data_IF_193606005140
#
_entry.id   IF_193606005140
#
_cell.length_a   1.000
_cell.length_b   1.000
_cell.length_c   1.000
_cell.angle_alpha   90.00
_cell.angle_beta   90.00
_cell.angle_gamma   90.00
#
_symmetry.space_group_name_H-M   'P 1'
#
loop_
_entity.id
_entity.type
_entity.pdbx_description
1 polymer ?
#
# COMPACT_ATOMS: atom_id res chain seq x y z
N UNK A 1 8.02 -2.34 -18.81
CA UNK A 1 8.48 -1.29 -19.77
C UNK A 1 7.72 -0.09 -19.41
N UNK A 2 7.54 0.71 -18.61
CA UNK A 2 7.18 1.75 -18.87
C UNK A 2 7.98 2.77 -18.77
N UNK A 3 9.31 2.89 -19.35
CA UNK A 3 10.22 3.75 -19.24
C UNK A 3 10.05 4.56 -20.59
N UNK A 4 10.60 5.80 -20.79
CA UNK A 4 11.73 6.45 -19.97
C UNK A 4 10.54 7.19 -18.92
N UNK A 5 11.41 6.99 -17.42
CA UNK A 5 10.35 7.86 -15.99
C UNK A 5 11.24 9.00 -16.41
N UNK A 6 10.27 9.78 -15.39
CA UNK A 6 10.70 11.51 -15.12
C UNK A 6 11.35 11.39 -14.49
N UNK A 7 12.15 12.43 -14.66
CA UNK A 7 13.22 12.99 -13.76
C UNK A 7 13.24 13.02 -12.46
N UNK A 8 14.31 13.09 -11.76
CA UNK A 8 13.82 12.97 -10.69
C UNK A 8 13.31 11.64 -9.24
N UNK A 9 13.43 10.39 -10.40
CA UNK A 9 12.94 9.20 -9.37
C UNK A 9 14.31 8.22 -9.76
N UNK A 10 14.43 7.36 -8.84
CA UNK A 10 15.86 6.76 -9.10
C UNK A 10 14.16 5.12 -8.43
N UNK A 11 15.13 3.91 -9.11
CA UNK A 11 14.52 2.60 -8.56
C UNK A 11 15.67 2.10 -8.06
N UNK A 12 14.94 0.69 -6.98
CA UNK A 12 16.06 0.48 -5.79
C UNK A 12 15.36 -0.87 -6.42
N UNK A 13 16.51 -2.21 -5.58
CA UNK A 13 15.41 -3.46 -5.67
C UNK A 13 14.83 -3.31 -4.42
N UNK A 14 13.26 -4.39 -4.45
CA UNK A 14 12.71 -4.45 -3.75
C UNK A 14 12.71 -5.04 -2.68
N UNK A 15 12.49 -5.03 -1.48
CA UNK A 15 12.76 -5.54 0.10
C UNK A 15 13.99 -5.98 0.66
N UNK A 16 15.12 -4.79 0.04
CA UNK A 16 16.60 -4.35 -0.06
C UNK A 16 16.59 -3.11 0.74
N UNK A 17 16.80 -3.20 1.94
CA UNK A 17 16.98 -2.35 3.39
C UNK A 17 18.17 -1.64 3.33
N UNK A 18 19.50 -2.07 2.25
CA UNK A 18 20.53 -1.61 2.83
C UNK A 18 20.46 -0.33 1.48
N UNK A 19 20.02 -1.54 -0.08
CA UNK A 19 19.85 -0.38 -1.37
C UNK A 19 18.89 0.79 -0.80
N UNK A 20 18.31 0.97 0.24
CA UNK A 20 17.47 1.80 0.74
C UNK A 20 18.63 2.83 1.55
N UNK A 21 18.38 1.98 2.38
CA UNK A 21 19.91 3.43 3.33
C UNK A 21 21.16 3.86 2.42
N UNK A 22 21.53 2.89 1.41
CA UNK A 22 22.70 3.70 0.63
C UNK A 22 22.26 4.96 -0.45
N UNK A 23 20.85 4.86 -1.15
CA UNK A 23 19.76 5.66 -1.91
C UNK A 23 19.81 7.26 -0.81
N UNK A 24 19.45 6.94 0.04
CA UNK A 24 19.25 8.22 1.44
C UNK A 24 20.82 8.54 1.75
N UNK A 25 22.16 8.38 0.85
CA UNK A 25 22.97 9.34 1.10
C UNK A 25 23.30 10.74 0.20
N UNK A 26 21.94 10.67 -0.17
CA UNK A 26 21.87 11.29 -1.75
C UNK A 26 20.93 12.46 -0.48
N UNK A 27 21.25 13.69 -0.07
CA UNK A 27 20.93 14.72 0.65
C UNK A 27 19.88 15.36 -0.35
N UNK A 28 19.61 15.24 -1.34
CA UNK A 28 18.07 15.41 -2.35
C UNK A 28 17.15 14.30 -2.28
N UNK A 29 17.53 12.97 -1.66
CA UNK A 29 15.91 12.59 -1.39
C UNK A 29 15.56 12.75 -0.61
N UNK A 30 14.01 13.17 -1.15
CA UNK A 30 12.87 13.79 -0.28
C UNK A 30 12.09 12.64 0.18
N UNK A 31 11.63 11.44 -0.61
CA UNK A 31 10.87 11.04 0.06
C UNK A 31 10.98 9.29 -0.92
N UNK A 32 10.41 7.96 0.16
CA UNK A 32 10.56 6.45 -0.50
C UNK A 32 9.45 6.43 -0.93
N UNK A 33 8.84 5.84 -2.06
CA UNK A 33 7.52 5.97 -2.03
C UNK A 33 7.51 4.10 -2.84
N UNK A 34 6.85 2.92 -1.56
CA UNK A 34 6.54 2.00 -1.83
C UNK A 34 5.02 1.30 -1.72
N UNK A 35 5.06 0.36 -2.37
CA UNK A 35 3.63 -0.73 -2.10
C UNK A 35 4.03 -1.73 -0.94
N UNK A 36 3.43 -1.95 -0.10
CA UNK A 36 3.39 -2.86 1.17
C UNK A 36 4.00 -4.42 0.75
N UNK A 37 2.85 -4.44 -0.33
CA UNK A 37 2.85 -5.57 -1.07
C UNK A 37 2.43 -5.83 -2.35
N UNK A 38 3.29 -5.77 -3.51
CA UNK A 38 3.24 -5.92 -4.60
C UNK A 38 2.43 -6.56 -5.72
N UNK A 39 1.19 -6.15 -5.90
CA UNK A 39 0.49 -6.48 -6.82
C UNK A 39 0.60 -7.18 -7.53
N UNK A 40 0.62 -6.29 -8.77
CA UNK A 40 1.12 -6.50 -10.19
C UNK A 40 2.41 -7.28 -10.86
N UNK A 41 3.25 -7.16 -9.74
CA UNK A 41 4.54 -7.50 -9.67
C UNK A 41 4.11 -9.17 -9.57
N UNK A 42 3.29 -9.68 -9.30
CA UNK A 42 2.88 -11.00 -9.43
C UNK A 42 2.73 -11.57 -7.28
N UNK A 43 2.36 -10.42 -6.59
CA UNK A 43 1.60 -10.67 -5.07
C UNK A 43 3.04 -10.79 -4.19
N UNK A 44 3.80 -10.15 -4.37
CA UNK A 44 5.64 -10.30 -3.74
C UNK A 44 5.09 -9.36 -2.31
N UNK A 45 5.44 -10.34 -1.74
CA UNK A 45 4.87 -10.12 0.07
C UNK A 45 6.70 -10.34 0.45
N UNK A 46 7.12 -9.04 0.83
CA UNK A 46 8.37 -8.62 1.39
C UNK A 46 8.52 -9.27 2.55
N UNK A 47 9.58 -9.62 2.83
CA UNK A 47 10.08 -10.30 4.61
C UNK A 47 9.84 -9.30 5.37
N UNK A 48 9.51 -10.33 6.73
CA UNK A 48 9.51 -9.91 7.50
C UNK A 48 10.66 -8.66 8.19
N UNK A 49 10.04 -7.62 9.12
CA UNK A 49 11.20 -6.27 9.46
C UNK A 49 11.00 -5.57 7.96
N UNK A 50 11.20 -5.77 6.86
CA UNK A 50 11.12 -4.57 5.83
C UNK A 50 10.71 -3.40 6.30
N UNK A 51 9.13 -3.55 6.26
CA UNK A 51 8.59 -2.10 6.43
C UNK A 51 8.61 -1.45 7.45
N UNK A 52 8.71 -2.00 8.23
CA UNK A 52 9.39 -1.38 9.60
C UNK A 52 10.42 -0.73 10.07
N UNK A 53 11.51 -1.41 9.05
CA UNK A 53 12.84 -1.03 8.61
C UNK A 53 13.06 0.30 7.74
N UNK A 54 12.25 -0.20 6.68
CA UNK A 54 11.86 1.69 5.59
C UNK A 54 11.24 2.53 6.79
N UNK A 55 10.82 2.33 7.96
CA UNK A 55 10.18 3.46 8.77
C UNK A 55 10.87 4.00 9.01
N UNK A 56 12.03 3.11 10.01
CA UNK A 56 13.18 3.22 10.85
C UNK A 56 14.13 4.19 10.17
N UNK A 57 14.74 3.50 8.63
CA UNK A 57 15.67 4.53 7.80
C UNK A 57 14.80 5.77 7.35
N UNK A 58 13.57 6.37 6.96
CA UNK A 58 12.81 7.32 6.74
C UNK A 58 12.95 8.19 8.28
N UNK A 59 13.35 7.94 9.06
CA UNK A 59 13.26 8.31 10.29
C UNK A 59 14.41 9.20 10.11
N UNK A 60 15.42 7.97 10.75
CA UNK A 60 17.00 8.23 10.46
C UNK A 60 17.44 9.26 9.49
N UNK A 61 17.06 9.64 8.32
CA UNK A 61 17.21 10.30 7.24
C UNK A 61 16.68 11.58 7.12
N UNK A 62 15.49 11.52 7.80
CA UNK A 62 14.63 12.65 7.59
C UNK A 62 14.00 12.33 6.00
N UNK A 63 13.74 11.63 5.60
CA UNK A 63 12.93 11.36 3.95
C UNK A 63 11.12 10.69 4.72
N UNK A 64 10.60 11.36 3.79
CA UNK A 64 8.98 10.96 4.01
C UNK A 64 9.10 9.46 3.13
N UNK A 65 8.40 8.69 4.17
CA UNK A 65 7.27 7.95 3.84
C UNK A 65 6.33 7.73 2.88
N UNK A 66 6.05 7.07 1.61
CA UNK A 66 4.65 6.69 0.93
C UNK A 66 4.83 5.75 1.01
N UNK A 67 3.55 5.37 1.10
CA UNK A 67 2.50 3.74 1.28
C UNK A 67 1.57 3.97 0.12
N UNK A 68 1.90 3.05 -0.63
CA UNK A 68 1.29 2.66 -2.10
C UNK A 68 -0.02 1.80 -1.28
N UNK A 69 -0.93 2.24 -1.41
CA UNK A 69 -1.61 0.87 -0.46
C UNK A 69 -3.06 1.18 -1.31
N UNK A 70 -2.85 1.57 -2.53
CA UNK A 70 -3.92 1.33 -3.23
C UNK A 70 -4.45 -0.47 -3.29
N UNK A 71 -3.61 -0.89 -3.74
CA UNK A 71 -4.23 -2.70 -3.66
C UNK A 71 -4.38 -3.14 -2.19
N UNK A 72 -2.91 -2.70 -1.71
CA UNK A 72 -3.37 -3.99 -0.78
C UNK A 72 -4.49 -3.30 0.90
N UNK A 73 -4.46 -1.62 0.92
CA UNK A 73 -5.68 -1.37 1.55
C UNK A 73 -6.70 -1.75 2.04
N UNK A 74 -7.67 -1.29 2.64
CA UNK A 74 -9.39 -1.19 2.95
C UNK A 74 -9.15 -2.62 3.13
N UNK A 75 -8.63 -3.09 4.04
CA UNK A 75 -9.10 -4.89 4.76
C UNK A 75 -8.71 -6.11 3.55
N UNK A 76 -7.93 -5.35 2.92
CA UNK A 76 -7.23 -6.52 1.54
C UNK A 76 -6.54 -7.71 1.85
N UNK A 77 -5.48 -7.33 2.83
CA UNK A 77 -4.67 -7.76 3.96
C UNK A 77 -5.23 -9.21 4.48
N UNK A 78 -6.56 -8.52 5.75
CA UNK A 78 -6.47 -8.90 6.97
C UNK A 78 -6.29 -8.56 7.73
N UNK A 79 -5.65 -6.68 7.79
CA UNK A 79 -5.55 -5.88 8.14
C UNK A 79 -6.21 -4.72 7.47
N UNK A 80 -6.46 -3.31 8.30
CA UNK A 80 -7.00 -2.30 7.51
C UNK A 80 -6.43 -1.61 6.74
N UNK A 81 -4.90 -1.65 7.10
CA UNK A 81 -3.65 -1.14 5.77
C UNK A 81 -2.87 -2.51 6.04
N UNK A 82 -1.79 -2.83 4.98
CA UNK A 82 -0.93 -3.62 5.10
C UNK A 82 0.17 -3.20 6.20
N UNK A 83 0.84 -1.69 5.99
CA UNK A 83 1.14 -1.10 6.70
C UNK A 83 1.07 -1.45 8.25
N UNK A 84 -0.35 -1.94 8.90
CA UNK A 84 -0.26 -2.23 10.04
C UNK A 84 0.19 -3.31 10.46
N UNK A 85 1.05 -4.54 10.17
CA UNK A 85 1.27 -5.55 9.91
C UNK A 85 2.88 -5.64 10.91
N UNK A 86 3.45 -4.33 10.66
CA UNK A 86 4.44 -4.10 11.36
C UNK A 86 4.71 -2.52 11.75
N UNK A 87 3.86 -1.93 12.22
CA UNK A 87 3.28 -0.26 12.64
C UNK A 87 4.10 0.00 11.67
N UNK A 88 4.11 0.16 10.94
CA UNK A 88 5.01 0.99 9.78
C UNK A 88 4.30 2.23 8.81
N UNK A 89 3.73 3.35 10.25
CA UNK A 89 2.80 4.55 9.96
C UNK A 89 3.73 5.60 8.92
N UNK A 90 2.99 5.29 7.39
CA UNK A 90 3.72 6.54 6.27
C UNK A 90 3.40 7.95 6.97
N UNK A 91 3.83 8.56 6.24
CA UNK A 91 3.95 10.05 6.31
C UNK A 91 2.80 10.25 5.50
N UNK A 92 2.88 9.71 4.26
CA UNK A 92 1.76 9.95 3.10
C UNK A 92 1.11 8.36 2.98
N UNK A 93 -0.25 8.44 2.72
CA UNK A 93 -0.56 6.55 2.02
C UNK A 93 -1.71 7.35 1.33
N UNK A 94 -1.67 6.54 0.28
CA UNK A 94 -2.16 6.69 -1.21
C UNK A 94 -3.40 5.47 -0.68
N UNK A 95 -4.59 5.63 -1.21
CA UNK A 95 -5.81 5.16 -1.39
C UNK A 95 -6.47 5.13 -2.34
N UNK A 96 -7.24 3.83 -2.96
CA UNK A 96 -7.37 3.30 -4.19
C UNK A 96 -8.91 2.64 -3.99
N UNK A 97 -8.85 1.87 -5.51
CA UNK A 97 -9.61 0.57 -5.62
C UNK A 97 -10.98 0.21 -4.60
N UNK A 98 -10.49 -0.63 -3.65
CA UNK A 98 -11.76 -0.92 -2.35
C UNK A 98 -12.31 0.06 -1.80
N UNK A 99 -11.75 1.40 -1.86
CA UNK A 99 -11.95 2.71 -0.95
C UNK A 99 -13.21 3.55 -2.28
N UNK A 100 -13.59 2.70 -3.61
CA UNK A 100 -14.82 3.00 -4.14
C UNK A 100 -15.90 2.10 -4.01
N UNK A 101 -15.83 1.07 -2.90
CA UNK A 101 -16.52 -0.21 -2.95
C UNK A 101 -17.46 -0.56 -4.13
N UNK A 102 -16.49 -0.44 -4.85
CA UNK A 102 -16.58 -1.22 -6.49
C UNK A 102 -17.90 -0.61 -7.64
N UNK A 103 -17.98 0.90 -6.48
CA UNK A 103 -19.27 1.12 -7.03
C UNK A 103 -19.13 2.77 -8.14
N UNK A 104 -18.72 3.51 -7.36
CA UNK A 104 -17.74 4.23 -8.04
C UNK A 104 -16.27 4.83 -7.93
N UNK A 105 -15.66 5.51 -8.91
CA UNK A 105 -13.81 5.22 -8.88
C UNK A 105 -13.46 6.22 -8.05
N UNK A 106 -12.86 6.21 -6.45
CA UNK A 106 -12.44 7.36 -5.64
C UNK A 106 -10.68 6.89 -5.64
N UNK A 107 -10.16 8.02 -5.15
CA UNK A 107 -9.04 7.44 -4.55
C UNK A 107 -8.82 8.74 -3.59
N UNK A 108 -7.93 9.17 -2.76
CA UNK A 108 -7.66 9.39 -1.47
C UNK A 108 -6.30 9.93 -1.15
N UNK A 109 -5.31 11.04 -0.96
CA UNK A 109 -4.10 10.92 -0.48
C UNK A 109 -4.18 11.59 1.25
N UNK A 110 -3.76 10.97 2.05
CA UNK A 110 -4.01 11.06 3.33
C UNK A 110 -2.49 11.54 3.70
N UNK A 111 -2.03 12.62 4.39
CA UNK A 111 -1.20 13.07 5.50
C UNK A 111 -1.38 13.77 6.30
N UNK A 112 -0.20 14.02 7.52
CA UNK A 112 -0.38 14.82 8.34
C UNK A 112 -0.67 16.70 8.21
N UNK A 113 -1.11 17.59 8.63
CA UNK A 113 -1.41 18.64 8.17
C UNK A 113 0.17 19.51 7.58
N UNK A 114 0.78 19.45 8.37
CA UNK A 114 2.71 19.75 7.91
C UNK A 114 2.85 19.48 5.97
N UNK A 115 2.40 18.23 5.75
CA UNK A 115 2.83 17.96 4.61
C UNK A 115 1.62 18.43 4.10
N UNK A 116 0.53 17.86 4.83
CA UNK A 116 -0.87 18.72 3.49
C UNK A 116 -0.69 20.23 2.68
N UNK A 117 -0.17 20.99 3.84
CA UNK A 117 -0.44 22.46 3.69
C UNK A 117 0.66 22.55 2.83
N UNK A 118 1.39 22.36 2.62
CA UNK A 118 2.73 22.89 1.51
C UNK A 118 2.06 23.03 0.53
N UNK A 119 0.77 22.29 -0.13
CA UNK A 119 0.15 22.34 -1.07
C UNK A 119 -1.01 23.96 -1.07
N UNK A 120 -0.96 24.42 -1.79
CA UNK A 120 -1.74 26.34 -1.49
C UNK A 120 -3.14 26.57 -2.27
N UNK A 121 -3.90 27.10 -1.79
CA UNK A 121 -4.88 27.13 -2.72
C UNK A 121 -4.77 27.58 -4.50
N UNK A 122 -5.40 26.95 -5.09
CA UNK A 122 -5.02 27.12 -6.63
C UNK A 122 -3.88 26.09 -7.38
N UNK A 123 -2.66 25.55 -6.46
CA UNK A 123 -1.85 24.95 -6.74
C UNK A 123 -1.83 23.75 -7.11
N UNK A 124 -2.89 22.99 -7.10
CA UNK A 124 -3.83 21.64 -7.29
C UNK A 124 -5.19 21.81 -7.11
N UNK A 125 -5.77 20.84 -8.09
CA UNK A 125 -6.82 20.80 -8.53
C UNK A 125 -7.34 19.28 -9.69
N UNK A 126 -8.71 19.27 -9.37
CA UNK A 126 -9.41 18.22 -10.39
C UNK A 126 -10.64 18.59 -10.35
N UNK A 127 -11.36 18.38 -11.72
CA UNK A 127 -12.58 18.63 -12.25
C UNK A 127 -13.56 17.43 -11.46
N UNK A 128 -13.49 16.25 -11.29
CA UNK A 128 -14.20 14.75 -10.91
C UNK A 128 -13.54 14.78 -8.91
N UNK A 129 -12.61 14.75 -8.92
CA UNK A 129 -11.96 14.84 -7.58
C UNK A 129 -13.00 15.27 -6.69
N UNK A 130 -12.87 14.68 -5.26
CA UNK A 130 -13.88 14.95 -4.24
C UNK A 130 -14.98 15.18 -4.65
N UNK A 131 -15.91 14.91 -5.51
CA UNK A 131 -17.19 14.89 -5.56
C UNK A 131 -18.17 14.20 -4.30
N UNK A 132 -19.05 14.81 -4.49
CA UNK A 132 -19.86 14.84 -3.39
C UNK A 132 -20.39 13.26 -3.20
N UNK A 133 -20.81 12.60 -4.43
CA UNK A 133 -21.17 10.80 -4.43
C UNK A 133 -20.27 10.18 -4.55
N UNK A 134 -18.95 10.11 -4.69
CA UNK A 134 -17.83 9.40 -4.62
C UNK A 134 -17.51 9.34 -3.24
N UNK A 135 -17.74 10.94 -2.66
CA UNK A 135 -17.50 10.74 -1.06
C UNK A 135 -18.03 9.83 -0.27
N UNK A 136 -19.20 9.91 -0.62
CA UNK A 136 -20.41 9.52 0.32
C UNK A 136 -20.46 7.74 -0.04
N UNK A 137 -20.63 7.51 -1.27
CA UNK A 137 -20.09 6.29 -1.69
C UNK A 137 -18.77 5.64 -0.69
N UNK A 138 -17.61 6.57 -1.31
CA UNK A 138 -16.51 5.93 -0.25
C UNK A 138 -16.80 6.01 1.38
N UNK A 139 -17.41 6.53 1.78
CA UNK A 139 -17.75 6.57 3.19
C UNK A 139 -18.84 5.35 3.48
N UNK A 140 -19.66 5.11 2.73
CA UNK A 140 -20.61 3.77 2.96
C UNK A 140 -19.57 2.62 3.18
N UNK A 141 -18.90 2.34 2.05
CA UNK A 141 -18.16 1.37 1.64
C UNK A 141 -17.10 1.32 2.71
N UNK A 142 -16.49 1.95 3.45
CA UNK A 142 -15.89 2.17 4.72
C UNK A 142 -16.63 1.23 6.40
N UNK A 143 -17.82 1.97 5.96
CA UNK A 143 -18.98 1.45 6.86
C UNK A 143 -19.21 0.36 7.13
N UNK A 144 -19.31 -0.61 5.62
CA UNK A 144 -19.64 -1.79 5.44
C UNK A 144 -18.41 -2.51 5.86
N UNK A 145 -17.77 -2.30 5.91
CA UNK A 145 -15.89 -2.81 5.91
C UNK A 145 -15.84 -3.01 7.66
N UNK A 146 -16.30 -2.12 8.29
CA UNK A 146 -16.21 -2.15 9.68
C UNK A 146 -17.42 -2.91 10.00
N UNK A 147 -18.72 -2.62 9.98
CA UNK A 147 -19.80 -3.49 10.02
C UNK A 147 -20.08 -4.73 10.08
N UNK A 148 -19.37 -5.12 8.96
CA UNK A 148 -19.58 -6.79 8.76
C UNK A 148 -17.83 -7.68 8.94
N UNK A 149 -17.29 -6.79 9.73
CA UNK A 149 -15.95 -7.21 9.83
C UNK A 149 -14.95 -7.76 8.84
N UNK A 150 -14.80 -7.15 7.62
CA UNK A 150 -14.59 -7.42 6.58
C UNK A 150 -12.62 -7.61 6.23
N UNK A 151 -12.38 -7.16 7.30
CA UNK A 151 -11.16 -7.51 7.94
C UNK A 151 -10.94 -8.96 8.07
N UNK A 152 -11.56 -8.95 9.24
CA UNK A 152 -11.18 -10.38 9.99
C UNK A 152 -11.77 -11.28 9.11
N UNK A 153 -12.66 -11.25 8.50
CA UNK A 153 -13.05 -12.27 7.07
C UNK A 153 -12.13 -13.03 6.25
N UNK A 154 -11.63 -11.27 5.77
CA UNK A 154 -10.04 -11.32 4.85
C UNK A 154 -8.94 -12.05 5.11
N UNK A 155 -8.56 -11.92 6.53
CA UNK A 155 -7.44 -12.84 7.27
C UNK A 155 -8.09 -14.08 7.42
N UNK A 156 -9.07 -14.58 7.76
CA UNK A 156 -9.43 -15.96 8.04
C UNK A 156 -9.63 -16.73 6.87
N UNK A 157 -10.00 -16.10 5.59
CA UNK A 157 -10.54 -16.82 4.46
C UNK A 157 -9.30 -16.64 3.63
N UNK A 158 -8.46 -15.76 3.63
CA UNK A 158 -7.14 -16.12 3.02
C UNK A 158 -5.89 -16.86 3.63
N UNK A 159 -6.42 -17.11 4.94
CA UNK A 159 -5.97 -18.31 5.56
C UNK A 159 -6.40 -19.99 5.17
N UNK A 160 -7.65 -19.76 4.96
CA UNK A 160 -8.01 -21.17 4.27
C UNK A 160 -7.25 -21.17 3.32
N UNK A 161 -8.20 -20.17 2.35
CA UNK A 161 -7.57 -20.29 0.62
C UNK A 161 -5.79 -20.87 0.58
N UNK A 162 -4.77 -20.16 1.41
CA UNK A 162 -3.40 -20.04 0.99
C UNK A 162 -3.30 -21.99 1.65
N UNK A 163 -3.68 -22.06 2.46
CA UNK A 163 -3.28 -23.83 2.96
C UNK A 163 -4.33 -24.75 2.59
N UNK A 164 -5.40 -24.51 1.49
CA UNK A 164 -5.64 -25.49 0.50
C UNK A 164 -4.94 -25.44 -1.18
N UNK A 165 -3.99 -24.00 -0.84
CA UNK A 165 -3.59 -24.40 -2.04
C UNK A 165 -2.16 -24.63 -1.54
N UNK A 166 -1.58 -24.90 -0.59
CA UNK A 166 -0.31 -25.49 -0.16
C UNK A 166 -0.27 -26.71 -0.60
N UNK A 167 -1.62 -27.81 0.04
CA UNK A 167 -1.96 -28.86 -0.07
C UNK A 167 -2.27 -29.35 -1.48
N UNK A 168 -2.61 -28.36 -2.22
CA UNK A 168 -2.71 -29.12 -3.86
C UNK A 168 -1.15 -29.15 -4.01
N UNK A 169 -0.14 -27.94 -4.00
CA UNK A 169 0.91 -28.01 -4.24
C UNK A 169 1.92 -29.65 -3.90
N UNK A 170 1.83 -30.05 -2.48
CA UNK A 170 1.85 -30.98 -2.24
C UNK A 170 2.05 -32.17 -3.12
N UNK A 171 0.44 -32.39 -3.51
CA UNK A 171 0.00 -33.04 -4.68
C UNK A 171 0.54 -33.61 -6.54
N UNK A 172 0.88 -31.87 -6.36
CA UNK A 172 1.11 -31.39 -8.14
C UNK A 172 2.45 -30.68 -8.00
N UNK A 173 2.77 -30.70 -9.02
CA UNK A 173 4.02 -30.45 -9.31
C UNK A 173 4.35 -29.24 -10.40
N UNK A 174 2.56 -28.89 -10.44
CA UNK A 174 2.79 -27.53 -11.37
C UNK A 174 2.79 -26.39 -10.15
N UNK A 175 2.04 -26.48 -9.27
CA UNK A 175 2.26 -25.44 -8.06
C UNK A 175 3.53 -25.11 -7.81
N UNK A 176 4.29 -24.06 -7.69
CA UNK A 176 6.07 -24.31 -7.22
C UNK A 176 5.99 -22.77 -6.11
N UNK A 177 4.93 -22.20 -5.66
CA UNK A 177 5.28 -21.40 -4.71
C UNK A 177 3.48 -20.57 -4.17
N UNK A 178 3.18 -20.80 -3.02
CA UNK A 178 2.20 -19.83 -2.46
C UNK A 178 2.36 -19.13 -1.89
N UNK A 179 2.01 -17.89 -2.08
CA UNK A 179 2.30 -16.49 -1.46
C UNK A 179 1.34 -15.79 -1.36
N UNK A 180 0.76 -14.66 -0.35
CA UNK A 180 -0.04 -13.50 -0.12
C UNK A 180 0.05 -12.97 1.28
N UNK A 181 -1.37 -12.56 1.54
CA UNK A 181 -1.86 -12.04 2.64
C UNK A 181 -3.32 -11.38 2.70
N UNK A 182 -3.96 -12.31 3.48
CA UNK A 182 -5.88 -12.11 3.21
C UNK A 182 -6.24 -12.73 1.86
N UNK A 183 -6.71 -12.07 1.26
CA UNK A 183 -7.51 -12.47 0.12
C UNK A 183 -7.00 -11.75 -1.31
#
# INVERSE_FOLDING_TARGET
GFGPYMPGYETIPYNDLDALEESFQDKNVCAFMVEPIQGEAGVVVPDEGYLSGIRTLCDKYNVLFIADEVQTGIGRTGKMLATDYEDARPDILILGKALSGGVLPVSAVLADDEIMMCIRPGEHGSTFGGNPLACVVAKSALEVVKEENLVENAFLRGHQFRDRLKNLGEESELVKKVRGKGL
#
